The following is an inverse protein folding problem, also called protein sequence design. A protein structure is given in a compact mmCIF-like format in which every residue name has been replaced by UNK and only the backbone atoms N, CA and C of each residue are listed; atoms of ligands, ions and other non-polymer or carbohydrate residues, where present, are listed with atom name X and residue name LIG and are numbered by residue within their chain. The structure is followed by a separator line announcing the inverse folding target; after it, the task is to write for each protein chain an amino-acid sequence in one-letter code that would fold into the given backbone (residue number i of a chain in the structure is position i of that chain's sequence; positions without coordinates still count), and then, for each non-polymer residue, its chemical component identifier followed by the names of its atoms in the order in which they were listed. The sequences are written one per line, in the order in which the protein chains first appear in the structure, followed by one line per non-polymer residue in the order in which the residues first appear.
data_IF_955459198232
#
_entry.id   IF_955459198232
#
_cell.length_a   1.000
_cell.length_b   1.000
_cell.length_c   1.000
_cell.angle_alpha   90.00
_cell.angle_beta   90.00
_cell.angle_gamma   90.00
#
_symmetry.space_group_name_H-M   'P 1'
#
loop_
_entity.id
_entity.type
_entity.pdbx_description
1 polymer ?
#
# COMPACT_ATOMS: atom_id res chain seq x y z
N UNK A 1 -5.10 9.86 -16.09
CA UNK A 1 -6.53 9.19 -15.68
C UNK A 1 -6.69 8.41 -16.52
N UNK A 2 -6.48 8.32 -18.13
CA UNK A 2 -6.88 7.18 -19.22
C UNK A 2 -6.47 5.82 -19.03
N UNK A 3 -4.91 5.56 -18.04
CA UNK A 3 -4.57 4.50 -18.07
C UNK A 3 -5.36 3.74 -16.94
N UNK A 4 -5.80 4.40 -15.62
CA UNK A 4 -6.81 3.59 -15.32
C UNK A 4 -7.81 2.63 -15.60
N UNK A 5 -8.32 3.54 -16.33
CA UNK A 5 -9.47 3.00 -17.16
C UNK A 5 -9.18 2.03 -18.57
N UNK A 6 -8.26 2.22 -19.18
CA UNK A 6 -8.18 0.64 -19.37
C UNK A 6 -7.10 -0.38 -18.96
N UNK A 7 -6.68 -0.07 -17.52
CA UNK A 7 -6.70 -1.13 -17.18
C UNK A 7 -7.71 -1.81 -16.49
N UNK A 8 -9.02 -1.41 -15.93
CA UNK A 8 -9.92 -1.61 -15.68
C UNK A 8 -11.03 -2.41 -16.39
N UNK A 9 -10.86 -2.11 -17.95
CA UNK A 9 -11.57 -3.21 -18.69
C UNK A 9 -11.08 -3.73 -19.01
N UNK A 10 -9.63 -4.67 -18.12
CA UNK A 10 -9.01 -5.83 -18.95
C UNK A 10 -8.37 -6.66 -17.39
N UNK A 11 -9.59 -6.44 -16.30
CA UNK A 11 -9.69 -6.78 -15.56
C UNK A 11 -10.31 -8.31 -14.79
N UNK A 12 -11.43 -8.49 -16.04
CA UNK A 12 -11.84 -9.41 -16.97
C UNK A 12 -12.60 -10.68 -15.72
N UNK A 13 -11.85 -11.57 -15.21
CA UNK A 13 -12.52 -12.87 -14.01
C UNK A 13 -11.49 -11.93 -12.78
N UNK A 14 -11.16 -11.89 -12.94
CA UNK A 14 -10.24 -11.28 -11.44
C UNK A 14 -10.66 -10.18 -10.92
N UNK A 15 -11.95 -9.61 -11.02
CA UNK A 15 -12.33 -8.47 -10.19
C UNK A 15 -12.41 -8.79 -8.87
N UNK A 16 -13.07 -9.68 -8.36
CA UNK A 16 -12.74 -10.09 -6.81
C UNK A 16 -11.54 -10.35 -6.34
N UNK A 17 -10.39 -10.86 -6.78
CA UNK A 17 -8.97 -10.41 -5.74
C UNK A 17 -8.86 -9.16 -5.86
N UNK A 18 -9.18 -8.09 -7.18
CA UNK A 18 -8.83 -6.95 -7.34
C UNK A 18 -9.51 -6.25 -6.09
N UNK A 19 -10.62 -6.25 -5.72
CA UNK A 19 -11.33 -5.23 -4.64
C UNK A 19 -11.04 -5.91 -2.96
N UNK A 20 -10.90 -7.41 -3.05
CA UNK A 20 -10.37 -7.74 -1.77
C UNK A 20 -9.20 -7.32 -1.58
N UNK A 21 -7.93 -7.19 -2.49
CA UNK A 21 -6.70 -6.71 -2.21
C UNK A 21 -6.58 -5.86 -1.54
N UNK A 22 -7.04 -4.59 -2.04
CA UNK A 22 -7.22 -2.83 -1.27
C UNK A 22 -7.87 -3.05 0.31
N UNK A 23 -9.08 -4.11 0.71
CA UNK A 23 -9.69 -3.67 2.19
C UNK A 23 -8.82 -4.34 3.08
N UNK A 24 -8.11 -5.71 2.56
CA UNK A 24 -7.14 -6.49 3.26
C UNK A 24 -6.29 -5.86 3.56
N UNK A 25 -5.28 -4.89 2.53
CA UNK A 25 -4.06 -3.87 2.68
C UNK A 25 -5.04 -3.19 4.02
N UNK A 26 -5.98 -2.36 4.02
CA UNK A 26 -6.45 -1.34 4.80
C UNK A 26 -6.72 -2.35 6.61
N UNK A 27 -6.87 -3.19 6.52
CA UNK A 27 -6.91 -3.98 7.60
C UNK A 27 -5.27 -4.28 8.29
N UNK A 28 -5.10 -4.42 6.90
CA UNK A 28 -3.29 -4.68 8.20
C UNK A 28 -2.47 -3.60 8.57
N UNK A 29 -3.15 -2.28 7.88
CA UNK A 29 -2.34 -0.92 8.25
C UNK A 29 -3.10 -0.63 9.69
N UNK A 30 -4.51 -0.80 9.83
CA UNK A 30 -4.92 -0.94 11.19
C UNK A 30 -4.70 -1.77 12.47
N UNK A 31 -4.14 -3.27 12.19
CA UNK A 31 -3.20 -3.71 13.16
C UNK A 31 -1.82 -3.03 13.18
N UNK A 32 -1.76 -2.46 12.24
CA UNK A 32 0.20 -2.04 12.61
C UNK A 32 -0.24 -0.53 13.38
N UNK A 33 -1.41 0.14 13.02
CA UNK A 33 -1.36 1.39 13.96
C UNK A 33 -1.93 1.46 15.49
N UNK A 34 -2.10 -0.19 16.21
CA UNK A 34 -2.34 -0.40 17.37
C UNK A 34 -1.50 -0.35 18.01
N UNK A 35 0.03 -1.18 17.14
CA UNK A 35 1.03 -1.52 17.93
C UNK A 35 1.71 -0.04 18.89
N UNK A 36 1.46 1.10 18.25
CA UNK A 36 2.06 2.41 19.34
C UNK A 36 1.14 2.77 20.29
N UNK A 37 -0.10 2.53 19.82
CA UNK A 37 -0.99 2.67 21.63
C UNK A 37 -0.77 1.80 22.61
N UNK A 38 -0.49 0.51 22.09
CA UNK A 38 0.12 -0.71 23.17
C UNK A 38 1.30 -0.47 24.34
N UNK A 39 2.05 0.05 23.00
CA UNK A 39 3.81 0.37 23.54
C UNK A 39 3.87 1.66 24.75
N UNK A 40 2.93 2.52 24.44
CA UNK A 40 2.70 3.59 25.14
C UNK A 40 1.84 2.86 26.48
N UNK A 41 0.84 2.21 26.68
CA UNK A 41 0.23 1.62 27.67
C UNK A 41 1.64 0.38 28.43
N UNK A 42 2.35 -0.18 27.71
CA UNK A 42 3.38 -0.53 28.15
C UNK A 42 4.15 -0.11 28.92
N UNK A 43 4.65 1.17 28.42
CA UNK A 43 5.55 2.20 28.98
C UNK A 43 5.09 2.93 30.11
N UNK A 44 3.25 3.20 30.58
CA UNK A 44 3.06 4.47 31.07
C UNK A 44 2.39 3.25 32.45
N UNK A 45 1.97 2.25 32.06
CA UNK A 45 1.67 1.41 32.67
C UNK A 45 1.97 -0.05 33.53
N UNK A 46 2.96 -0.04 32.65
CA UNK A 46 4.04 -1.54 33.00
C UNK A 46 4.98 -0.76 33.28
N UNK A 47 5.97 -0.32 32.54
CA UNK A 47 7.31 0.08 32.92
C UNK A 47 7.90 1.42 33.96
N UNK A 48 6.75 1.95 33.83
CA UNK A 48 6.74 3.24 34.82
C UNK A 48 6.25 2.84 36.15
N UNK A 49 5.56 2.29 36.28
CA UNK A 49 4.54 1.61 37.29
C UNK A 49 5.22 0.60 38.18
N UNK A 50 6.10 -0.22 37.50
CA UNK A 50 7.02 -1.18 37.73
C UNK A 50 5.88 -2.55 37.84
N UNK A 51 4.29 -2.59 36.87
CA UNK A 51 3.49 -3.54 37.18
C UNK A 51 4.12 -4.46 35.99
N UNK A 52 4.47 -5.82 36.41
CA UNK A 52 5.27 -6.57 35.62
C UNK A 52 3.92 -7.64 34.78
N UNK A 53 2.80 -7.69 35.34
CA UNK A 53 1.49 -7.96 35.11
C UNK A 53 1.41 -7.73 33.68
N UNK A 54 1.32 -6.35 34.24
CA UNK A 54 0.48 -5.46 32.54
C UNK A 54 1.71 -5.63 31.28
N UNK A 55 3.02 -5.59 31.87
CA UNK A 55 3.84 -5.51 30.71
C UNK A 55 3.48 -7.04 29.95
N UNK A 56 4.12 -7.97 31.09
CA UNK A 56 3.92 -9.10 30.12
C UNK A 56 2.32 -9.22 29.45
N UNK A 57 1.13 -8.99 29.80
CA UNK A 57 0.09 -9.16 29.09
C UNK A 57 0.32 -8.22 27.81
N UNK A 58 0.21 -6.90 27.73
CA UNK A 58 0.41 -6.26 26.97
C UNK A 58 1.50 -6.03 26.18
N UNK A 59 2.72 -7.30 26.37
CA UNK A 59 3.48 -7.64 25.08
C UNK A 59 3.15 -8.88 24.49
N UNK A 60 2.14 -9.54 25.14
CA UNK A 60 1.52 -11.13 24.38
C UNK A 60 0.44 -10.47 23.58
N UNK A 61 -0.36 -9.13 23.88
CA UNK A 61 -1.18 -8.67 22.94
C UNK A 61 -0.54 -7.91 21.96
N UNK A 62 0.45 -7.43 21.93
CA UNK A 62 0.98 -6.64 20.94
C UNK A 62 1.27 -7.90 19.77
N UNK A 63 2.01 -8.70 20.42
CA UNK A 63 2.17 -10.38 19.61
C UNK A 63 1.43 -10.62 18.78
N UNK A 64 0.26 -10.90 19.23
CA UNK A 64 -1.17 -11.43 18.64
C UNK A 64 -1.50 -10.46 17.90
N UNK A 65 -1.27 -9.30 18.07
CA UNK A 65 -1.67 -7.78 16.83
C UNK A 65 -0.80 -8.02 15.73
N UNK A 66 0.47 -7.96 15.86
CA UNK A 66 1.62 -8.55 14.79
C UNK A 66 1.71 -9.78 14.16
N UNK A 67 1.22 -10.62 14.52
CA UNK A 67 1.06 -11.79 13.82
C UNK A 67 -0.20 -11.75 12.76
N UNK A 68 -1.47 -11.29 13.58
CA UNK A 68 -2.63 -10.86 12.96
C UNK A 68 -2.44 -10.06 11.57
N UNK A 69 -1.48 -9.22 11.78
CA UNK A 69 -1.51 -8.22 10.42
C UNK A 69 -0.54 -8.55 9.54
N UNK A 70 0.59 -9.33 10.01
CA UNK A 70 1.47 -10.18 9.41
C UNK A 70 0.44 -11.02 8.31
N UNK A 71 -0.69 -11.86 8.65
CA UNK A 71 -1.66 -12.93 8.19
C UNK A 71 -2.40 -11.98 7.41
N UNK A 72 -2.79 -11.05 7.75
CA UNK A 72 -3.61 -10.11 6.95
C UNK A 72 -2.67 -9.49 5.96
N UNK A 73 -1.70 -8.65 5.94
CA UNK A 73 -0.95 -8.39 4.73
C UNK A 73 0.06 -9.63 3.52
N UNK A 74 0.23 -10.96 4.25
CA UNK A 74 0.59 -12.06 3.49
C UNK A 74 -0.89 -12.45 2.48
N UNK A 75 -1.88 -12.38 3.07
CA UNK A 75 -2.97 -12.71 1.98
C UNK A 75 -3.60 -11.17 1.26
N UNK A 76 -3.34 -10.41 1.67
CA UNK A 76 -3.40 -9.34 0.94
C UNK A 76 -2.16 -9.23 -0.68
N UNK A 77 -0.85 -9.56 0.06
CA UNK A 77 -0.03 -9.89 -1.36
C UNK A 77 -0.05 -11.40 -1.92
N UNK A 78 -0.81 -12.10 -1.39
CA UNK A 78 -1.17 -12.94 -2.31
C UNK A 78 -2.15 -12.93 -3.09
N UNK A 79 -3.25 -12.39 -2.66
CA UNK A 79 -4.79 -11.74 -3.97
C UNK A 79 -4.16 -10.84 -4.68
N UNK A 80 -3.40 -9.65 -4.15
CA UNK A 80 -2.95 -8.63 -4.94
C UNK A 80 -1.97 -9.31 -6.23
N UNK A 81 -1.09 -10.23 -6.09
CA UNK A 81 -0.37 -11.04 -6.70
C UNK A 81 -0.88 -11.77 -7.97
N UNK A 82 -1.90 -12.31 -7.22
CA UNK A 82 -3.24 -13.56 -8.53
C UNK A 82 -3.92 -12.36 -9.28
N UNK A 83 -4.55 -11.39 -8.51
CA UNK A 83 -4.89 -10.52 -9.75
C UNK A 83 -4.66 -9.92 -10.24
N UNK A 84 -3.18 -9.21 -10.79
CA UNK A 84 -1.86 -9.45 -11.15
C UNK A 84 -1.41 -9.93 -12.26
N UNK A 85 -0.93 -10.90 -12.13
CA UNK A 85 -0.78 -12.19 -12.94
C UNK A 85 -1.87 -12.89 -13.84
N UNK A 86 -3.10 -12.90 -12.90
CA UNK A 86 -4.56 -13.11 -14.20
C UNK A 86 -4.91 -11.66 -14.84
N UNK A 87 -4.63 -10.69 -14.81
CA UNK A 87 -4.58 -9.28 -15.62
C UNK A 87 -3.61 -9.47 -16.85
N UNK A 88 -2.29 -9.84 -16.12
CA UNK A 88 -1.30 -9.83 -17.35
C UNK A 88 -1.58 -10.99 -18.25
N UNK A 89 -1.99 -12.12 -17.72
CA UNK A 89 -2.06 -13.51 -18.62
C UNK A 89 -3.08 -12.87 -20.25
N UNK A 90 -4.43 -12.10 -19.52
CA UNK A 90 -5.78 -11.95 -20.67
C UNK A 90 -4.91 -10.71 -21.69
N UNK A 91 -4.42 -9.87 -20.81
CA UNK A 91 -3.65 -8.53 -21.69
C UNK A 91 -2.65 -9.49 -22.52
N UNK A 92 -1.53 -10.59 -22.44
CA UNK A 92 -0.52 -11.06 -23.00
C UNK A 92 -1.40 -12.11 -24.32
N UNK A 93 -2.71 -12.59 -24.10
CA UNK A 93 -3.63 -13.39 -24.99
C UNK A 93 -4.02 -12.03 -26.09
N UNK A 94 -4.48 -11.20 -25.24
CA UNK A 94 -4.90 -10.03 -26.43
C UNK A 94 -4.09 -10.07 -27.53
N UNK A 95 -2.90 -9.34 -26.86
CA UNK A 95 -2.39 -9.13 -27.56
C UNK A 95 -1.29 -10.08 -28.69
N UNK A 96 -1.63 -11.16 -28.37
CA UNK A 96 -1.20 -12.23 -29.11
C UNK A 96 -1.79 -12.69 -30.08
N UNK A 97 -3.26 -12.54 -30.29
CA UNK A 97 -4.07 -12.52 -30.84
C UNK A 97 -4.08 -11.50 -31.91
N UNK A 98 -3.99 -9.83 -31.48
CA UNK A 98 -4.01 -9.06 -32.56
C UNK A 98 -2.98 -8.88 -33.44
N UNK A 99 -1.75 -9.53 -32.81
CA UNK A 99 -0.50 -9.77 -33.97
C UNK A 99 -0.89 -11.28 -34.70
N UNK A 100 -1.86 -12.03 -34.60
CA UNK A 100 -1.92 -13.04 -35.81
C UNK A 100 -2.83 -12.30 -36.64
N UNK A 101 -3.73 -11.59 -36.54
CA UNK A 101 -4.32 -10.28 -37.48
C UNK A 101 -4.11 -9.53 -38.52
N UNK A 102 -2.41 -9.33 -38.16
CA UNK A 102 -1.40 -8.14 -38.87
C UNK A 102 -1.68 -9.06 -39.81
N UNK A 103 -1.72 -7.72 -41.27
CA UNK A 103 -0.80 -8.25 -42.69
C UNK A 103 0.64 -8.36 -43.13
N UNK A 104 1.53 -8.62 -43.78
CA UNK A 104 2.75 -8.87 -43.81
C UNK A 104 3.08 -7.53 -43.80
N UNK A 105 2.50 -6.40 -44.38
CA UNK A 105 2.81 -4.79 -44.30
C UNK A 105 3.00 -4.65 -43.13
N UNK A 106 2.39 -5.13 -42.11
CA UNK A 106 2.48 -4.31 -40.64
C UNK A 106 3.50 -5.11 -39.65
N UNK A 107 4.30 -6.29 -40.32
CA UNK A 107 5.25 -7.33 -39.65
C UNK A 107 6.53 -6.45 -40.31
N UNK A 108 6.84 -5.81 -41.40
CA UNK A 108 7.74 -5.32 -41.75
C UNK A 108 8.53 -3.99 -41.05
N UNK A 109 7.15 -3.03 -40.85
CA UNK A 109 7.27 -2.00 -39.69
C UNK A 109 7.21 -2.17 -38.76
N UNK A 110 7.21 -2.95 -37.57
CA UNK A 110 7.49 -3.56 -36.10
C UNK A 110 8.69 -4.85 -35.91
N UNK A 111 9.43 -4.49 -36.38
CA UNK A 111 10.77 -5.46 -36.27
C UNK A 111 10.21 -6.67 -35.08
N UNK A 112 10.27 -7.63 -35.69
CA UNK A 112 10.37 -9.57 -34.83
C UNK A 112 10.63 -8.91 -33.35
N UNK A 113 12.06 -8.46 -33.51
CA UNK A 113 12.50 -8.25 -31.87
C UNK A 113 11.84 -7.47 -31.00
N UNK A 114 11.04 -6.60 -32.00
CA UNK A 114 10.00 -5.47 -31.47
C UNK A 114 9.00 -5.85 -30.06
N UNK A 115 8.16 -6.63 -31.46
CA UNK A 115 7.11 -7.26 -31.13
C UNK A 115 7.32 -8.55 -29.70
N UNK A 116 8.60 -9.34 -29.53
CA UNK A 116 8.70 -10.18 -28.30
C UNK A 116 8.47 -9.20 -27.30
N UNK A 117 9.74 -8.57 -26.83
CA UNK A 117 9.88 -6.94 -26.00
C UNK A 117 8.88 -6.45 -25.37
N UNK A 118 7.50 -5.84 -26.28
CA UNK A 118 6.45 -5.74 -25.94
C UNK A 118 5.53 -7.20 -25.31
N UNK A 119 5.32 -8.08 -26.16
CA UNK A 119 5.08 -8.57 -25.47
C UNK A 119 4.98 -9.43 -24.34
N UNK A 120 6.30 -9.70 -23.76
CA UNK A 120 7.31 -9.94 -22.46
C UNK A 120 7.61 -8.69 -21.84
N UNK A 121 8.35 -7.98 -21.73
CA UNK A 121 8.98 -6.49 -20.92
C UNK A 121 7.70 -5.48 -20.83
N UNK A 122 6.71 -5.10 -21.67
CA UNK A 122 6.35 -4.00 -21.11
C UNK A 122 4.70 -5.02 -20.49
N UNK A 123 4.57 -5.85 -20.61
CA UNK A 123 3.52 -6.85 -19.78
C UNK A 123 3.62 -6.98 -18.82
N UNK A 124 5.49 -6.87 -18.20
CA UNK A 124 5.60 -7.63 -17.13
C UNK A 124 5.63 -5.89 -16.38
N UNK A 125 5.92 -4.86 -17.00
CA UNK A 125 6.20 -3.73 -16.26
C UNK A 125 4.87 -3.05 -16.14
N UNK A 126 3.70 -3.18 -16.80
CA UNK A 126 2.74 -3.20 -16.39
C UNK A 126 1.52 -4.12 -15.22
N UNK A 127 2.27 -5.15 -15.26
CA UNK A 127 2.05 -6.16 -14.46
C UNK A 127 2.49 -5.76 -12.96
N UNK A 128 3.77 -5.55 -12.87
CA UNK A 128 4.35 -4.21 -11.88
C UNK A 128 3.56 -3.48 -11.16
N UNK A 129 3.02 -2.24 -12.64
CA UNK A 129 2.54 -1.03 -11.84
C UNK A 129 1.23 -1.25 -11.63
N UNK A 130 0.27 -2.37 -11.82
CA UNK A 130 -0.99 -3.23 -11.80
C UNK A 130 -0.49 -3.26 -9.93
N UNK A 131 0.50 -4.33 -9.99
CA UNK A 131 0.43 -4.79 -8.10
C UNK A 131 0.45 -3.44 -7.17
N UNK A 132 1.23 -2.31 -7.97
CA UNK A 132 1.56 -1.22 -7.18
C UNK A 132 0.45 -0.33 -7.01
N UNK A 133 -0.21 -0.10 -7.40
CA UNK A 133 -1.77 0.86 -7.52
C UNK A 133 -2.55 -0.38 -6.64
N UNK A 134 -2.94 -1.57 -6.87
CA UNK A 134 -3.62 -2.21 -6.24
C UNK A 134 -3.43 -2.53 -4.69
N UNK A 135 -1.60 -2.66 -4.20
CA UNK A 135 -1.47 -2.94 -3.35
C UNK A 135 -0.47 -1.68 -2.61
N UNK A 136 0.14 -0.92 -2.82
CA UNK A 136 1.02 0.09 -2.54
C UNK A 136 -0.17 1.41 -2.23
N UNK A 137 -0.64 1.70 -3.10
CA UNK A 137 -1.48 3.11 -3.00
C UNK A 137 -2.69 3.14 -2.20
N UNK A 138 -2.91 1.82 -2.16
CA UNK A 138 -3.96 1.84 -0.73
C UNK A 138 -3.40 1.55 0.57
N UNK A 139 -2.25 1.27 0.73
CA UNK A 139 -1.90 1.37 1.90
C UNK A 139 -1.35 2.20 2.34
N UNK A 140 -0.38 3.08 1.42
CA UNK A 140 0.00 4.65 1.60
C UNK A 140 -1.46 5.26 2.47
N UNK A 141 -2.15 5.61 0.99
CA UNK A 141 -3.30 6.31 1.74
C UNK A 141 -4.25 6.03 2.79
N UNK A 142 -4.28 4.75 3.37
CA UNK A 142 -4.95 4.15 4.81
C UNK A 142 -3.83 4.97 5.56
N UNK A 143 -2.39 4.17 5.62
CA UNK A 143 -1.42 4.68 7.35
C UNK A 143 -1.47 6.06 7.10
N UNK A 144 -1.44 6.75 6.04
CA UNK A 144 -1.77 8.20 5.89
C UNK A 144 -2.56 8.86 6.72
N UNK A 145 -3.76 8.70 6.55
CA UNK A 145 -5.24 9.01 7.22
C UNK A 145 -4.91 8.55 8.39
N UNK A 146 -4.81 7.31 9.00
CA UNK A 146 -5.07 6.51 9.99
C UNK A 146 -3.88 6.91 11.31
N UNK A 147 -3.08 7.08 10.61
CA UNK A 147 -1.74 7.89 11.18
C UNK A 147 -2.08 8.98 11.34
N UNK A 148 -2.56 9.97 10.55
CA UNK A 148 -2.87 11.61 11.27
C UNK A 148 -3.79 11.67 12.14
N UNK A 149 -4.73 10.71 11.68
CA UNK A 149 -6.07 10.67 12.84
C UNK A 149 -5.51 10.37 14.34
N UNK A 150 -5.29 9.64 14.47
CA UNK A 150 -4.41 8.87 16.28
C UNK A 150 -3.14 10.22 16.67
N UNK A 151 -2.65 11.02 15.51
CA UNK A 151 -1.95 11.87 15.97
C UNK A 151 -2.86 12.86 16.71
N UNK A 152 -3.78 13.13 16.04
CA UNK A 152 -4.70 14.41 16.32
C UNK A 152 -5.50 13.22 17.86
N UNK A 153 -5.93 12.51 18.02
CA UNK A 153 -6.20 11.80 19.49
C UNK A 153 -5.28 12.12 20.22
N UNK A 154 -3.77 11.55 20.27
CA UNK A 154 -2.82 11.68 21.20
C UNK A 154 -2.90 13.17 21.74
N UNK A 155 -2.94 13.92 19.98
CA UNK A 155 -2.39 15.53 20.86
C UNK A 155 -3.56 16.34 21.45
N UNK A 156 -4.80 15.78 21.32
CA UNK A 156 -5.73 16.01 21.54
C UNK A 156 -6.20 15.69 22.81
N UNK A 157 -5.58 14.58 23.34
CA UNK A 157 -5.37 14.10 24.83
C UNK A 157 -4.45 14.99 25.42
N UNK A 158 -3.38 15.12 24.71
CA UNK A 158 -1.97 15.89 25.46
C UNK A 158 -2.43 17.55 25.64
N UNK A 159 -3.07 18.28 24.62
CA UNK A 159 -3.27 19.51 24.46
C UNK A 159 -3.72 20.16 25.87
N UNK A 160 -5.32 19.78 26.49
CA UNK A 160 -5.34 20.14 27.82
C UNK A 160 -4.58 20.13 28.78
N UNK A 161 -3.86 18.99 28.82
CA UNK A 161 -2.86 18.59 29.85
C UNK A 161 -1.40 19.41 29.80
N UNK A 162 -1.23 20.02 28.17
CA UNK A 162 -0.50 21.04 28.30
C UNK A 162 -0.02 22.08 28.50
N UNK A 163 -1.76 22.73 28.20
CA UNK A 163 -2.49 24.24 28.69
C UNK A 163 -2.39 24.18 30.53
N UNK A 164 -2.99 22.96 30.86
CA UNK A 164 -3.14 23.08 32.18
C UNK A 164 -1.81 23.18 33.16
N UNK A 165 -0.46 22.17 32.76
CA UNK A 165 0.66 22.02 33.08
C UNK A 165 1.58 23.27 32.89
N UNK A 166 1.25 24.12 32.13
CA UNK A 166 2.20 25.31 32.14
C UNK A 166 1.36 26.08 33.53
N UNK A 167 0.16 26.05 34.19
CA UNK A 167 -0.15 26.40 34.99
C UNK A 167 0.32 25.79 36.20
N UNK A 168 0.43 24.20 36.31
CA UNK A 168 0.91 23.66 37.34
C UNK A 168 1.64 22.72 37.09
N UNK A 169 3.05 22.96 37.59
CA UNK A 169 4.01 22.10 37.52
C UNK A 169 4.28 20.30 36.61
N UNK A 170 5.86 20.66 36.44
CA UNK A 170 6.15 19.90 35.31
C UNK A 170 6.21 18.11 35.33
N UNK A 171 5.15 17.49 35.51
CA UNK A 171 5.00 16.01 36.06
C UNK A 171 4.28 15.31 35.20
N UNK A 172 3.36 15.48 34.13
CA UNK A 172 2.63 14.42 33.92
C UNK A 172 2.46 14.07 31.96
N UNK A 173 3.49 14.78 31.33
CA UNK A 173 3.98 13.85 30.30
C UNK A 173 4.54 12.20 30.53
N UNK A 174 3.07 11.93 30.53
CA UNK A 174 3.75 10.05 30.20
C UNK A 174 4.84 9.76 29.07
N UNK A 175 5.85 9.26 29.27
CA UNK A 175 7.10 8.88 28.35
C UNK A 175 6.30 8.02 27.22
N UNK A 176 5.41 7.54 27.45
CA UNK A 176 4.59 6.21 26.50
C UNK A 176 3.95 7.30 25.56
N UNK A 177 2.87 7.61 25.77
CA UNK A 177 2.69 9.12 25.23
C UNK A 177 3.33 10.10 24.11
N UNK A 178 4.43 10.25 24.80
CA UNK A 178 5.20 10.68 23.95
C UNK A 178 6.19 9.83 22.72
N UNK A 179 6.13 8.52 22.97
CA UNK A 179 6.93 7.81 22.40
C UNK A 179 6.21 7.35 21.35
N UNK A 180 4.47 6.96 21.58
CA UNK A 180 3.76 6.44 20.69
C UNK A 180 3.52 7.53 19.64
N UNK A 181 3.65 9.06 19.67
CA UNK A 181 3.59 10.63 18.75
C UNK A 181 4.90 10.30 18.10
N UNK A 182 6.00 9.97 18.74
CA UNK A 182 6.88 10.04 18.05
C UNK A 182 6.78 8.49 16.67
N UNK A 183 6.06 7.39 16.87
CA UNK A 183 6.21 6.37 16.20
C UNK A 183 5.03 6.80 15.13
N UNK A 184 3.72 7.59 15.21
CA UNK A 184 3.65 7.62 14.68
C UNK A 184 3.52 8.76 13.37
N UNK A 185 4.56 9.77 14.11
CA UNK A 185 4.92 10.73 13.06
C UNK A 185 6.09 10.34 12.00
N UNK A 186 7.22 9.38 12.73
CA UNK A 186 7.44 8.19 11.41
C UNK A 186 6.96 7.36 10.62
N UNK A 187 5.62 7.13 10.83
CA UNK A 187 4.94 6.33 10.26
C UNK A 187 4.12 7.28 9.12
N UNK A 188 3.85 8.50 9.81
CA UNK A 188 3.56 9.72 8.61
C UNK A 188 4.75 9.75 7.70
N UNK A 189 5.90 9.97 8.09
CA UNK A 189 7.10 10.45 7.04
C UNK A 189 7.08 9.32 6.08
N UNK A 190 7.53 8.12 6.57
CA UNK A 190 7.54 6.75 6.01
C UNK A 190 6.84 6.62 5.10
N UNK A 191 5.02 6.94 5.09
CA UNK A 191 3.88 6.98 4.33
C UNK A 191 3.72 8.06 3.05
N UNK A 192 4.34 9.37 3.40
CA UNK A 192 4.97 10.23 2.79
C UNK A 192 5.85 9.88 1.53
N UNK A 193 7.09 9.43 2.06
CA UNK A 193 8.12 8.71 0.88
C UNK A 193 7.67 7.34 0.34
N UNK A 194 6.60 6.79 1.15
CA UNK A 194 5.96 5.70 -0.25
C UNK A 194 5.26 6.36 -0.95
N UNK A 195 4.39 7.34 -1.04
CA UNK A 195 3.28 8.04 -1.61
C UNK A 195 3.82 9.02 -2.63
N UNK A 196 5.05 9.13 -2.19
CA UNK A 196 6.29 9.75 -3.70
C UNK A 196 6.31 8.98 -4.62
N UNK A 197 6.90 8.12 -4.09
CA UNK A 197 7.38 6.66 -4.73
C UNK A 197 6.41 6.17 -5.61
N UNK A 198 5.50 6.08 -5.33
CA UNK A 198 4.07 5.21 -5.73
C UNK A 198 3.98 6.28 -7.40
N UNK A 199 3.61 7.79 -7.17
CA UNK A 199 3.37 8.59 -8.07
C UNK A 199 4.83 8.81 -8.98
N UNK A 200 5.88 8.54 -8.51
CA UNK A 200 7.13 8.70 -9.68
C UNK A 200 6.83 6.84 -10.46
N UNK A 201 6.65 5.84 -9.51
CA UNK A 201 6.82 4.99 -11.11
C UNK A 201 5.18 4.51 -11.86
N UNK A 202 4.29 5.53 -10.96
CA UNK A 202 2.79 5.52 -12.29
C UNK A 202 3.73 6.26 -13.29
N UNK A 203 4.33 7.42 -12.90
CA UNK A 203 4.59 8.39 -14.19
C UNK A 203 5.79 7.46 -15.02
N UNK A 204 6.78 6.17 -14.86
CA UNK A 204 7.32 5.85 -15.61
C UNK A 204 6.55 4.32 -16.30
N UNK A 205 5.42 3.98 -15.78
CA UNK A 205 4.58 3.02 -16.44
C UNK A 205 3.67 3.76 -17.17
N UNK A 206 3.02 5.03 -17.44
CA UNK A 206 2.43 5.85 -18.28
C UNK A 206 3.73 6.44 -19.54
N UNK A 207 4.83 6.06 -19.61
CA UNK A 207 5.83 6.13 -20.66
C UNK A 207 5.25 4.32 -21.61
N UNK A 208 5.24 3.96 -21.30
CA UNK A 208 4.74 2.34 -21.85
C UNK A 208 3.46 2.44 -22.44
N UNK A 209 2.71 3.36 -21.82
CA UNK A 209 1.54 3.63 -22.56
C UNK A 209 1.41 3.84 -24.07
N UNK A 210 1.98 4.85 -24.24
CA UNK A 210 2.10 5.52 -25.92
C UNK A 210 2.24 4.29 -27.05
N UNK A 211 3.13 3.11 -26.94
CA UNK A 211 3.63 1.96 -27.52
C UNK A 211 2.81 1.08 -27.50
N UNK A 212 1.55 1.25 -26.62
CA UNK A 212 0.12 0.19 -26.81
C UNK A 212 -0.51 0.67 -27.81
N UNK A 213 -0.50 1.82 -28.04
CA UNK A 213 -1.31 2.38 -28.82
C UNK A 213 -1.48 2.69 -29.91
N UNK A 214 0.02 2.73 -30.45
CA UNK A 214 0.18 2.13 -32.13
C UNK A 214 -0.38 1.10 -32.78
N UNK A 215 -0.29 0.48 -32.03
CA UNK A 215 -0.90 -1.33 -32.01
C UNK A 215 -2.85 -1.27 -32.54
N UNK A 216 -3.13 -0.89 -31.51
CA UNK A 216 -4.35 -0.74 -31.47
C UNK A 216 -4.90 0.34 -32.86
N UNK A 217 -4.00 1.09 -33.08
CA UNK A 217 -4.45 2.15 -34.21
C UNK A 217 -3.55 1.45 -35.78
N UNK A 218 -3.07 0.53 -35.84
CA UNK A 218 -2.47 0.02 -36.99
C UNK A 218 -3.07 -1.22 -37.29
N UNK A 219 -4.33 -1.56 -36.75
CA UNK A 219 -5.66 -2.19 -36.93
C UNK A 219 -6.64 -1.52 -37.59
#
# INVERSE_FOLDING_TARGET
MRVVKVLMQHIGEFKRDAIITPLVMIGEVVCEMIVPLLMATLIDNGVEKGDMQVVVRTSLIMLVVVLCGLTVGCLGSVFGSMAAAGFARNLRQDQYNAIQTFSFSNIDRFSTPSLVTRLTTDVMNIQNAFMMILRMAPRAFSSLLVAMCMVFVVSGRMAPIYLGANLIVAGDLNAGDLTSLLMYCINILMSLVMLSMTIVMITMSSASAPRRRSVHRTV
#
